data_IF_773623097441
#
_entry.id   IF_773623097441
#
_cell.length_a   1.000
_cell.length_b   1.000
_cell.length_c   1.000
_cell.angle_alpha   90.00
_cell.angle_beta   90.00
_cell.angle_gamma   90.00
#
_symmetry.space_group_name_H-M   'P 1'
#
loop_
_entity.id
_entity.type
_entity.pdbx_description
1 polymer ?
#
# COMPACT_ATOMS: atom_id res chain seq x y z
N UNK A 1 -15.40 40.20 -76.35
CA UNK A 1 -16.58 40.75 -74.67
C UNK A 1 -17.27 39.56 -74.69
N UNK A 2 -18.11 38.43 -75.59
CA UNK A 2 -18.59 37.49 -75.09
C UNK A 2 -18.11 36.45 -74.78
N UNK A 3 -17.28 35.75 -75.47
CA UNK A 3 -16.57 34.24 -75.25
C UNK A 3 -15.53 33.90 -74.37
N UNK A 4 -14.69 35.60 -74.17
CA UNK A 4 -13.66 34.78 -72.91
C UNK A 4 -14.53 35.31 -71.79
N UNK A 5 -15.68 35.73 -71.65
CA UNK A 5 -16.48 35.96 -70.45
C UNK A 5 -16.81 34.79 -70.31
N UNK A 6 -17.23 34.29 -70.86
CA UNK A 6 -17.99 32.34 -71.20
C UNK A 6 -16.84 31.36 -70.54
N UNK A 7 -15.80 31.54 -71.22
CA UNK A 7 -14.28 30.40 -70.74
C UNK A 7 -14.23 30.62 -69.69
N UNK A 8 -13.96 32.20 -69.21
CA UNK A 8 -13.40 32.73 -68.08
C UNK A 8 -14.56 32.07 -66.65
N UNK A 9 -15.78 32.41 -66.80
CA UNK A 9 -17.05 32.11 -66.25
C UNK A 9 -16.86 30.26 -65.76
N UNK A 10 -16.81 29.18 -67.36
CA UNK A 10 -16.97 28.40 -67.11
C UNK A 10 -15.64 27.49 -66.50
N UNK A 11 -14.21 28.40 -66.31
CA UNK A 11 -13.10 27.80 -65.65
C UNK A 11 -13.30 27.92 -64.32
N UNK A 12 -14.17 28.89 -63.75
CA UNK A 12 -14.41 29.22 -62.35
C UNK A 12 -15.57 28.64 -61.95
N UNK A 13 -16.73 28.62 -62.66
CA UNK A 13 -17.79 27.65 -62.39
C UNK A 13 -17.86 26.31 -61.86
N UNK A 14 -16.21 25.41 -62.09
CA UNK A 14 -16.46 24.19 -62.07
C UNK A 14 -16.40 23.84 -61.12
N UNK A 15 -16.16 24.46 -60.05
CA UNK A 15 -15.94 24.04 -58.32
C UNK A 15 -15.06 23.13 -58.36
N UNK A 16 -15.15 22.71 -57.01
CA UNK A 16 -15.39 21.39 -56.32
C UNK A 16 -16.31 20.26 -56.88
N UNK A 17 -16.20 19.28 -57.79
CA UNK A 17 -17.64 18.74 -58.03
C UNK A 17 -18.16 18.12 -56.73
N UNK A 18 -19.45 17.84 -56.30
CA UNK A 18 -19.75 17.72 -55.23
C UNK A 18 -19.05 16.42 -54.61
N UNK A 19 -19.58 15.46 -55.76
CA UNK A 19 -18.62 13.98 -55.52
C UNK A 19 -17.30 14.22 -54.90
N UNK A 20 -16.65 14.54 -55.91
CA UNK A 20 -14.87 15.01 -55.32
C UNK A 20 -15.04 15.58 -53.95
N UNK A 21 -15.75 16.31 -53.65
CA UNK A 21 -15.53 17.14 -52.13
C UNK A 21 -15.81 16.29 -51.07
N UNK A 22 -16.74 15.73 -51.61
CA UNK A 22 -17.39 14.52 -50.41
C UNK A 22 -15.87 13.42 -50.34
N UNK A 23 -15.64 12.43 -51.85
CA UNK A 23 -14.73 12.06 -51.20
C UNK A 23 -13.40 12.53 -50.24
N UNK A 24 -13.30 13.80 -50.67
CA UNK A 24 -11.87 14.21 -49.98
C UNK A 24 -12.20 14.34 -48.27
N UNK A 25 -13.61 14.84 -47.86
CA UNK A 25 -14.12 14.93 -47.01
C UNK A 25 -14.29 13.35 -46.31
N UNK A 26 -14.40 12.77 -46.62
CA UNK A 26 -14.62 11.26 -46.30
C UNK A 26 -12.90 10.61 -45.66
N UNK A 27 -12.54 11.02 -47.22
CA UNK A 27 -10.98 10.70 -47.02
C UNK A 27 -10.60 11.18 -45.50
N UNK A 28 -10.60 12.18 -45.63
CA UNK A 28 -9.76 13.27 -44.31
C UNK A 28 -10.42 13.04 -42.84
N UNK A 29 -11.67 12.35 -42.68
CA UNK A 29 -12.12 11.83 -41.57
C UNK A 29 -12.26 10.77 -41.42
N UNK A 30 -11.95 9.68 -42.37
CA UNK A 30 -11.92 8.15 -42.50
C UNK A 30 -9.85 8.16 -41.72
N UNK A 31 -9.38 9.22 -42.07
CA UNK A 31 -7.76 9.00 -41.31
C UNK A 31 -7.67 9.72 -40.41
N UNK A 32 -8.28 10.94 -39.45
CA UNK A 32 -7.98 11.11 -38.47
C UNK A 32 -8.84 10.73 -37.39
N UNK A 33 -9.44 9.87 -38.00
CA UNK A 33 -10.38 8.46 -36.85
C UNK A 33 -9.51 7.21 -36.57
N UNK A 34 -9.12 6.73 -37.61
CA UNK A 34 -8.46 5.70 -37.65
C UNK A 34 -7.18 5.55 -36.98
N UNK A 35 -6.18 7.05 -37.13
CA UNK A 35 -5.27 7.49 -36.30
C UNK A 35 -5.44 7.44 -34.28
N UNK A 36 -6.79 8.13 -34.46
CA UNK A 36 -7.06 8.51 -32.78
C UNK A 36 -7.41 7.16 -32.44
N UNK A 37 -8.22 6.07 -32.91
CA UNK A 37 -8.29 4.75 -32.38
C UNK A 37 -6.95 4.23 -31.97
N UNK A 38 -6.26 3.39 -33.18
CA UNK A 38 -5.19 3.20 -33.21
C UNK A 38 -4.28 3.27 -32.43
N UNK A 39 -4.21 4.66 -31.67
CA UNK A 39 -3.01 5.15 -30.62
C UNK A 39 -4.00 4.73 -29.02
N UNK A 40 -4.88 5.03 -29.15
CA UNK A 40 -6.06 4.89 -28.03
C UNK A 40 -6.25 3.19 -27.72
N UNK A 41 -5.99 1.87 -28.56
CA UNK A 41 -6.11 0.69 -28.68
C UNK A 41 -5.05 0.26 -27.91
N UNK A 42 -3.91 0.38 -28.36
CA UNK A 42 -2.40 -0.62 -28.40
C UNK A 42 -2.27 0.01 -26.55
N UNK A 43 -2.32 1.05 -26.48
CA UNK A 43 -1.60 1.42 -25.23
C UNK A 43 -2.33 1.81 -23.81
N UNK A 44 -3.55 1.95 -23.56
CA UNK A 44 -4.21 1.57 -22.93
C UNK A 44 -4.19 0.10 -23.17
N UNK A 45 -4.30 -1.12 -23.43
CA UNK A 45 -4.38 -2.18 -23.40
C UNK A 45 -3.12 -3.14 -22.64
N UNK A 46 -2.45 -2.74 -22.93
CA UNK A 46 -0.94 -2.34 -21.94
C UNK A 46 -1.13 -2.49 -20.32
N UNK A 47 -2.32 -1.79 -20.11
CA UNK A 47 -2.66 -0.42 -19.40
C UNK A 47 -3.13 -1.66 -18.03
N UNK A 48 -3.21 -3.06 -18.01
CA UNK A 48 -3.66 -3.79 -16.92
C UNK A 48 -2.66 -5.20 -17.35
N UNK A 49 -2.27 -5.36 -18.04
CA UNK A 49 -1.27 -6.16 -18.96
C UNK A 49 -0.17 -7.06 -18.11
N UNK A 50 -0.28 -8.28 -17.44
CA UNK A 50 -1.28 -8.76 -17.58
C UNK A 50 -1.55 -9.65 -16.74
N UNK A 51 -1.71 -8.97 -15.12
CA UNK A 51 -1.73 -9.84 -14.24
C UNK A 51 -3.27 -11.44 -13.91
N UNK A 52 -2.25 -12.46 -14.00
CA UNK A 52 -3.03 -13.37 -13.77
C UNK A 52 -4.08 -13.61 -12.93
N UNK A 53 -5.20 -13.97 -12.67
CA UNK A 53 -6.08 -14.02 -11.76
C UNK A 53 -6.70 -15.99 -12.30
N UNK A 54 -6.63 -17.04 -11.20
CA UNK A 54 -7.07 -18.17 -11.50
C UNK A 54 -8.21 -18.45 -10.63
N UNK A 55 -9.09 -17.88 -9.82
CA UNK A 55 -9.76 -18.17 -8.62
C UNK A 55 -11.03 -17.18 -8.89
N UNK A 56 -12.27 -18.05 -8.55
CA UNK A 56 -13.36 -16.93 -8.50
C UNK A 56 -13.32 -15.42 -7.67
N UNK A 57 -13.97 -14.51 -8.27
CA UNK A 57 -13.62 -13.25 -7.81
C UNK A 57 -12.45 -12.54 -7.49
N UNK A 58 -11.44 -13.68 -8.14
CA UNK A 58 -10.04 -12.56 -8.22
C UNK A 58 -9.84 -12.03 -9.32
N UNK A 59 -8.60 -10.63 -8.59
CA UNK A 59 -8.37 -9.42 -9.65
C UNK A 59 -7.25 -9.43 -9.70
N UNK A 60 -6.60 -9.23 -10.51
CA UNK A 60 -4.80 -9.20 -10.89
C UNK A 60 -4.70 -7.96 -11.95
N UNK A 61 -3.75 -7.45 -11.64
CA UNK A 61 -3.31 -5.86 -12.67
C UNK A 61 -1.80 -5.81 -12.27
N UNK A 62 -0.94 -5.75 -13.48
CA UNK A 62 0.34 -5.12 -13.77
C UNK A 62 1.05 -6.19 -14.23
N UNK A 63 2.17 -6.23 -14.90
CA UNK A 63 3.04 -7.53 -15.18
C UNK A 63 3.37 -8.22 -14.53
N UNK A 64 3.19 -9.62 -14.52
CA UNK A 64 3.32 -10.42 -13.49
C UNK A 64 3.02 -10.55 -12.01
N UNK A 65 1.71 -9.87 -11.85
CA UNK A 65 0.64 -9.69 -11.01
C UNK A 65 -0.06 -11.09 -10.63
N UNK A 66 -0.30 -12.06 -9.93
CA UNK A 66 -1.14 -13.14 -9.79
C UNK A 66 -1.67 -12.79 -8.58
N UNK A 67 -3.21 -13.51 -8.53
CA UNK A 67 -4.33 -13.67 -8.23
C UNK A 67 -4.97 -14.80 -7.67
N UNK A 68 -4.60 -15.69 -7.14
CA UNK A 68 -4.63 -17.72 -7.40
C UNK A 68 -5.69 -18.13 -6.52
N UNK A 69 -6.29 -17.63 -5.41
CA UNK A 69 -7.25 -17.78 -4.44
C UNK A 69 -8.47 -17.18 -4.59
N UNK A 70 -9.84 -17.70 -3.81
CA UNK A 70 -11.06 -17.36 -4.19
C UNK A 70 -10.92 -15.30 -3.14
N UNK A 71 -11.16 -14.62 -4.04
CA UNK A 71 -11.28 -13.01 -3.80
C UNK A 71 -10.59 -12.26 -3.77
N UNK A 72 -9.38 -13.10 -3.77
CA UNK A 72 -7.93 -12.36 -3.78
C UNK A 72 -7.43 -11.35 -4.85
N UNK A 73 -6.90 -10.28 -4.55
CA UNK A 73 -6.89 -9.36 -5.71
C UNK A 73 -5.11 -8.39 -5.42
N UNK A 74 -4.46 -8.58 -6.20
CA UNK A 74 -3.46 -8.57 -6.61
C UNK A 74 -3.00 -7.42 -7.72
N UNK A 75 -2.74 -5.94 -7.31
CA UNK A 75 -2.32 -4.92 -8.36
C UNK A 75 -0.84 -4.35 -7.51
N UNK A 76 -0.29 -4.55 -9.40
CA UNK A 76 1.03 -4.05 -8.96
C UNK A 76 1.94 -4.99 -9.60
N UNK A 77 3.36 -4.97 -10.38
CA UNK A 77 4.08 -5.68 -11.08
C UNK A 77 4.94 -6.67 -10.13
N UNK A 78 4.26 -8.00 -10.36
CA UNK A 78 4.40 -9.34 -9.80
C UNK A 78 4.21 -8.69 -7.99
N UNK A 79 2.96 -8.42 -7.87
CA UNK A 79 1.93 -8.90 -6.90
C UNK A 79 1.29 -9.89 -6.50
N UNK A 80 1.55 -10.88 -5.78
CA UNK A 80 1.02 -12.47 -5.51
C UNK A 80 -0.13 -11.86 -4.04
N UNK A 81 -1.06 -12.31 -4.57
CA UNK A 81 -2.12 -12.55 -3.58
C UNK A 81 -3.04 -13.75 -3.60
N UNK A 82 -2.33 -14.86 -2.98
CA UNK A 82 -2.61 -16.33 -3.02
C UNK A 82 -2.98 -17.07 -1.21
N UNK A 83 -3.66 -15.82 -1.53
CA UNK A 83 -4.50 -16.23 0.01
C UNK A 83 -6.02 -16.00 -0.05
N UNK A 84 -6.93 -16.90 0.02
CA UNK A 84 -8.56 -16.91 -0.11
C UNK A 84 -8.89 -15.60 0.78
N UNK A 85 -8.99 -14.10 0.21
CA UNK A 85 -9.93 -13.02 0.64
C UNK A 85 -8.76 -12.17 0.57
N UNK A 86 -7.22 -12.56 0.20
CA UNK A 86 -6.29 -11.76 0.24
C UNK A 86 -6.29 -10.45 -0.54
N UNK A 87 -6.01 -9.29 -0.18
CA UNK A 87 -5.17 -8.13 -0.88
C UNK A 87 -3.59 -7.83 -0.73
N UNK A 88 -3.01 -8.08 -2.28
CA UNK A 88 -1.68 -7.32 -2.77
C UNK A 88 -1.53 -6.12 -3.40
N UNK A 89 -0.95 -5.11 -2.91
CA UNK A 89 -0.96 -3.95 -3.62
C UNK A 89 0.24 -3.25 -3.79
N UNK A 90 0.98 -3.35 -4.71
CA UNK A 90 2.62 -2.76 -4.74
C UNK A 90 3.32 -3.98 -5.50
N UNK A 91 4.39 -3.48 -6.23
CA UNK A 91 5.01 -4.10 -6.62
C UNK A 91 5.46 -5.29 -6.05
N UNK A 92 5.73 -6.27 -6.09
CA UNK A 92 6.83 -8.00 -5.20
C UNK A 92 5.98 -7.60 -3.96
N UNK A 93 4.71 -7.14 -3.95
CA UNK A 93 3.84 -7.51 -2.83
C UNK A 93 3.10 -8.72 -2.37
N UNK A 94 3.55 -9.83 -1.50
CA UNK A 94 2.63 -10.89 -1.20
C UNK A 94 1.99 -10.67 0.05
N UNK A 95 0.33 -10.82 -0.56
CA UNK A 95 -0.60 -11.44 0.71
C UNK A 95 -1.05 -12.86 0.47
N UNK A 96 -0.22 -13.68 1.08
CA UNK A 96 -0.47 -15.69 0.93
C UNK A 96 -0.96 -15.92 2.06
N UNK A 97 -1.44 -15.22 3.05
CA UNK A 97 -2.88 -15.58 4.12
C UNK A 97 -3.64 -15.42 3.66
N UNK A 98 -5.10 -16.26 4.54
CA UNK A 98 -6.55 -16.11 4.56
C UNK A 98 -6.48 -14.80 4.91
N UNK A 99 -7.39 -13.83 4.18
CA UNK A 99 -7.72 -12.38 4.62
C UNK A 99 -6.56 -11.67 4.69
N UNK A 100 -5.12 -11.87 4.18
CA UNK A 100 -4.82 -11.37 4.25
C UNK A 100 -4.27 -9.96 3.32
N UNK A 101 -3.06 -8.63 3.84
CA UNK A 101 -3.03 -7.73 3.19
C UNK A 101 -1.84 -7.20 2.93
N UNK A 102 -1.27 -7.13 2.12
CA UNK A 102 0.14 -6.25 2.07
C UNK A 102 -0.28 -5.23 1.07
N UNK A 103 0.39 -4.14 1.81
CA UNK A 103 0.09 -2.43 0.60
C UNK A 103 1.08 -1.53 0.89
N UNK A 104 2.38 -2.16 -0.47
CA UNK A 104 3.39 -1.06 -0.27
C UNK A 104 4.05 -2.35 -1.09
N UNK A 105 5.13 -1.70 -1.52
CA UNK A 105 6.74 -1.97 -2.69
C UNK A 105 7.15 -3.06 -1.78
N UNK A 106 7.12 -4.55 -2.05
CA UNK A 106 7.85 -5.81 -1.04
C UNK A 106 7.20 -5.56 0.48
N UNK A 107 5.96 -5.87 0.46
CA UNK A 107 4.91 -5.80 1.67
C UNK A 107 4.81 -7.25 1.55
N UNK A 108 4.92 -7.76 2.90
CA UNK A 108 4.57 -8.96 2.92
C UNK A 108 3.71 -9.32 4.12
N UNK A 109 2.52 -10.12 3.88
CA UNK A 109 1.81 -10.96 4.71
C UNK A 109 1.85 -11.87 4.61
N UNK A 110 2.00 -13.08 5.34
CA UNK A 110 1.98 -14.19 4.89
C UNK A 110 1.30 -15.25 5.74
N UNK A 111 0.55 -14.61 6.46
CA UNK A 111 -0.12 -15.27 7.76
C UNK A 111 -1.60 -15.05 7.73
N UNK A 112 -2.48 -15.93 8.18
CA UNK A 112 -3.51 -15.59 8.15
C UNK A 112 -3.93 -14.22 8.96
N UNK A 113 -5.36 -13.62 8.22
CA UNK A 113 -5.51 -12.24 8.79
C UNK A 113 -4.59 -11.13 8.74
N UNK A 114 -3.35 -11.13 8.80
CA UNK A 114 -2.19 -10.32 8.77
C UNK A 114 -2.09 -9.21 7.69
N UNK A 115 -1.62 -8.21 8.73
CA UNK A 115 -1.65 -6.87 7.51
C UNK A 115 -0.02 -5.73 7.70
N UNK A 116 0.25 -6.23 6.34
CA UNK A 116 1.26 -5.61 5.73
C UNK A 116 1.56 -4.52 5.58
N UNK A 117 1.60 -3.29 6.10
CA UNK A 117 1.18 -1.63 5.39
C UNK A 117 3.06 -0.55 5.21
N UNK A 118 3.54 -0.96 4.02
CA UNK A 118 4.70 0.15 3.99
C UNK A 118 5.10 -0.93 2.85
N UNK A 119 6.69 0.13 2.92
CA UNK A 119 7.88 -0.60 2.25
C UNK A 119 8.05 -1.49 2.42
N UNK A 120 8.88 -2.86 2.42
CA UNK A 120 9.11 -4.19 2.89
C UNK A 120 8.49 -4.05 4.05
N UNK A 121 7.41 -4.09 4.53
CA UNK A 121 6.88 -4.33 5.76
C UNK A 121 6.97 -5.77 5.70
N UNK A 122 6.56 -6.78 6.95
CA UNK A 122 6.65 -8.03 7.09
C UNK A 122 6.05 -8.06 8.18
N UNK A 123 4.49 -8.47 7.83
CA UNK A 123 3.37 -9.40 9.01
C UNK A 123 3.12 -10.65 8.77
N UNK A 124 4.12 -11.57 9.43
CA UNK A 124 4.09 -13.07 9.50
C UNK A 124 3.65 -14.36 10.40
N UNK A 125 3.08 -13.14 11.98
CA UNK A 125 2.44 -14.23 12.60
C UNK A 125 1.13 -13.84 12.37
N UNK A 126 0.41 -14.77 12.99
CA UNK A 126 -1.29 -14.97 12.34
C UNK A 126 -1.71 -14.02 13.54
N UNK A 127 -2.79 -12.98 12.48
CA UNK A 127 -3.63 -12.05 12.91
C UNK A 127 -2.27 -10.73 13.43
N UNK A 128 -1.16 -10.83 12.57
CA UNK A 128 -0.40 -9.96 13.20
C UNK A 128 -0.47 -8.69 12.08
N UNK A 129 0.09 -7.28 12.67
CA UNK A 129 -0.28 -6.12 11.84
C UNK A 129 1.02 -5.57 11.91
N UNK A 130 1.71 -5.08 10.69
CA UNK A 130 2.87 -4.32 10.36
C UNK A 130 2.77 -3.27 9.61
N UNK A 131 2.70 -2.40 10.53
CA UNK A 131 2.58 -0.71 10.17
C UNK A 131 4.08 0.45 9.99
N UNK A 132 4.56 0.71 8.26
CA UNK A 132 5.35 1.59 8.45
C UNK A 132 6.71 0.74 7.45
N UNK A 133 7.73 1.71 6.64
CA UNK A 133 8.61 1.00 6.17
C UNK A 133 9.74 0.55 7.09
N UNK A 134 9.36 -1.13 6.74
CA UNK A 134 10.55 -2.10 7.36
C UNK A 134 9.78 -2.40 8.68
N UNK A 135 9.16 -2.11 8.76
CA UNK A 135 8.06 -2.80 9.74
C UNK A 135 7.84 -4.40 9.90
N UNK A 136 8.52 -4.62 11.29
CA UNK A 136 8.35 -6.49 11.16
C UNK A 136 7.05 -7.22 12.40
N UNK A 137 6.12 -7.65 12.30
CA UNK A 137 5.40 -8.00 13.25
C UNK A 137 5.19 -9.55 13.03
N UNK A 138 6.31 -10.32 13.57
CA UNK A 138 6.53 -12.30 13.54
C UNK A 138 5.79 -12.84 14.43
N UNK A 139 5.21 -11.77 15.48
CA UNK A 139 4.87 -13.17 16.48
C UNK A 139 3.12 -13.07 16.26
N UNK A 140 2.42 -14.34 16.90
CA UNK A 140 1.10 -14.20 16.50
C UNK A 140 0.05 -13.16 17.45
N UNK A 141 -1.15 -12.57 16.78
CA UNK A 141 -1.26 -11.59 17.41
C UNK A 141 -0.44 -10.16 17.30
N UNK A 142 0.42 -9.96 16.81
CA UNK A 142 1.53 -8.49 17.24
C UNK A 142 1.45 -7.56 16.21
N UNK A 143 1.60 -6.43 17.21
CA UNK A 143 1.34 -5.19 15.95
C UNK A 143 2.60 -4.37 16.10
N UNK A 144 2.79 -4.20 15.09
CA UNK A 144 4.46 -3.74 14.80
C UNK A 144 3.79 -2.39 13.98
N UNK A 145 4.03 -1.02 14.84
CA UNK A 145 3.14 0.28 14.65
C UNK A 145 4.70 1.44 14.28
N UNK A 146 5.33 1.35 13.49
CA UNK A 146 6.67 2.78 13.01
C UNK A 146 7.87 2.26 12.07
N UNK A 147 8.31 2.81 11.44
CA UNK A 147 9.72 2.33 10.53
C UNK A 147 10.76 1.51 11.57
N UNK A 148 10.71 0.36 11.10
CA UNK A 148 11.73 -0.18 11.44
C UNK A 148 11.33 -1.13 12.97
N UNK A 149 9.82 -1.16 13.32
CA UNK A 149 9.40 -1.42 14.55
C UNK A 149 9.43 -2.93 14.36
N UNK A 150 9.16 -3.52 15.58
CA UNK A 150 9.65 -4.90 15.92
C UNK A 150 9.16 -5.55 16.56
N UNK A 151 7.68 -6.52 16.32
CA UNK A 151 6.92 -6.77 17.55
C UNK A 151 7.08 -8.37 17.35
N UNK A 152 7.82 -9.05 18.11
CA UNK A 152 8.22 -10.51 17.82
C UNK A 152 7.75 -11.17 18.88
N UNK A 153 7.19 -11.06 20.07
CA UNK A 153 6.37 -11.66 21.21
C UNK A 153 5.17 -11.88 20.65
N UNK A 154 4.18 -12.87 21.23
CA UNK A 154 2.99 -13.27 21.14
C UNK A 154 2.24 -12.03 21.55
N UNK A 155 0.74 -11.56 20.92
CA UNK A 155 0.06 -10.81 21.40
C UNK A 155 0.98 -9.31 21.92
N UNK A 156 1.82 -9.04 20.92
CA UNK A 156 2.99 -7.70 21.63
C UNK A 156 2.55 -6.81 20.67
N UNK A 157 2.85 -5.54 21.34
CA UNK A 157 2.67 -4.57 20.65
C UNK A 157 4.06 -3.31 20.47
N UNK A 158 4.92 -3.25 19.28
CA UNK A 158 5.95 -1.91 19.11
C UNK A 158 5.54 -1.19 18.66
N UNK A 159 5.42 0.34 19.51
CA UNK A 159 4.95 1.60 19.01
C UNK A 159 6.07 2.67 18.78
N UNK A 160 6.00 2.70 17.27
CA UNK A 160 6.74 4.10 17.40
C UNK A 160 8.14 3.15 16.52
N UNK A 161 8.62 4.21 15.88
CA UNK A 161 10.10 3.96 15.33
C UNK A 161 11.12 3.27 15.70
N UNK A 162 11.52 2.00 15.70
CA UNK A 162 12.49 1.52 16.19
C UNK A 162 12.00 0.79 17.56
N UNK A 163 11.11 0.85 17.83
CA UNK A 163 10.31 0.20 18.71
C UNK A 163 10.60 -1.45 18.90
N UNK A 164 10.88 -2.13 19.71
CA UNK A 164 11.23 -3.76 19.66
C UNK A 164 10.25 -4.24 20.80
N UNK A 165 9.66 -4.90 20.92
CA UNK A 165 8.47 -5.85 21.77
C UNK A 165 8.80 -7.13 21.11
N UNK A 166 9.92 -8.38 22.33
CA UNK A 166 10.14 -9.30 22.14
C UNK A 166 9.20 -10.12 23.03
N UNK A 167 8.73 -9.47 23.96
CA UNK A 167 8.35 -10.77 24.95
C UNK A 167 6.78 -10.79 24.56
N UNK A 168 6.24 -12.21 25.23
CA UNK A 168 4.30 -12.20 25.13
C UNK A 168 3.81 -11.24 25.81
N UNK A 169 2.88 -10.44 25.18
CA UNK A 169 2.32 -9.53 25.95
C UNK A 169 3.07 -8.48 26.39
N UNK A 170 4.08 -7.44 25.78
CA UNK A 170 4.65 -6.20 26.25
C UNK A 170 3.82 -5.25 25.02
N UNK A 171 4.35 -3.97 25.82
CA UNK A 171 4.00 -3.12 24.97
C UNK A 171 5.32 -2.37 24.77
N UNK A 172 6.62 -2.17 23.99
CA UNK A 172 7.30 -1.44 23.82
C UNK A 172 7.23 -0.44 23.11
N UNK A 173 7.87 1.06 23.72
CA UNK A 173 7.93 2.00 23.40
C UNK A 173 9.23 2.55 23.16
N UNK A 174 10.05 2.05 23.54
CA UNK A 174 11.88 2.08 23.05
C UNK A 174 12.30 2.29 22.19
N UNK A 175 13.42 2.83 21.73
CA UNK A 175 14.17 3.47 20.42
C UNK A 175 15.42 2.41 20.97
N UNK A 176 15.21 1.64 19.91
CA UNK A 176 16.05 0.35 19.64
C UNK A 176 17.32 0.70 18.64
N UNK A 177 18.60 -0.23 18.58
CA UNK A 177 18.99 -0.39 17.02
C UNK A 177 18.64 -1.95 16.66
N UNK A 178 18.51 -1.24 15.25
CA UNK A 178 17.95 -2.69 14.52
C UNK A 178 18.87 -3.01 13.66
N UNK A 179 19.28 -4.07 13.14
CA UNK A 179 20.61 -5.10 12.45
C UNK A 179 20.00 -5.28 11.54
N UNK A 180 19.99 -4.16 10.31
CA UNK A 180 19.73 -4.82 8.79
C UNK A 180 17.92 -5.20 8.66
N UNK A 181 18.51 -5.69 7.74
CA UNK A 181 17.30 -6.17 6.32
C UNK A 181 16.17 -7.11 6.73
N UNK A 182 16.36 -7.81 7.87
CA UNK A 182 16.20 -9.58 8.27
C UNK A 182 14.99 -9.09 9.64
N UNK A 183 14.58 -8.03 10.57
CA UNK A 183 13.78 -7.96 10.96
C UNK A 183 14.33 -8.48 12.63
N UNK A 184 16.04 -8.85 12.52
CA UNK A 184 16.99 -8.90 14.07
C UNK A 184 17.23 -7.43 14.94
N UNK A 185 16.10 -7.15 15.54
CA UNK A 185 16.71 -6.34 16.43
C UNK A 185 18.03 -6.21 17.30
N UNK A 186 18.66 -5.25 17.43
CA UNK A 186 19.96 -5.18 18.11
C UNK A 186 19.09 -5.51 19.35
N UNK A 187 19.90 -6.18 20.39
CA UNK A 187 19.57 -6.14 21.56
C UNK A 187 20.29 -4.44 22.43
N UNK A 188 20.27 -3.73 21.64
CA UNK A 188 20.94 -2.59 22.27
C UNK A 188 19.26 -1.13 22.27
N UNK A 189 18.79 -1.25 23.49
CA UNK A 189 18.16 -0.04 23.65
C UNK A 189 19.02 1.16 23.57
N UNK A 190 18.80 2.54 22.84
CA UNK A 190 19.42 3.24 22.65
C UNK A 190 18.99 5.04 22.97
N UNK A 191 17.34 4.56 23.27
CA UNK A 191 16.90 5.45 24.12
C UNK A 191 15.31 5.01 24.94
N UNK A 192 14.83 6.57 25.17
CA UNK A 192 13.36 5.87 25.56
C UNK A 192 12.56 7.26 25.14
N UNK A 193 10.89 7.01 24.80
CA UNK A 193 10.50 7.88 25.19
C UNK A 193 9.59 8.24 26.31
N UNK A 194 8.95 9.91 26.46
CA UNK A 194 8.44 10.29 27.20
C UNK A 194 6.87 9.54 27.13
N UNK A 195 6.30 9.20 27.88
CA UNK A 195 4.68 9.01 28.12
C UNK A 195 4.18 10.05 28.59
N UNK A 196 3.24 11.17 28.08
CA UNK A 196 2.77 12.25 28.38
C UNK A 196 1.78 12.47 28.01
N UNK A 197 0.19 13.13 29.39
CA UNK A 197 -1.25 12.76 29.32
C UNK A 197 -1.67 12.24 30.09
N UNK A 198 -1.23 11.01 30.59
CA UNK A 198 -1.62 10.99 31.45
C UNK A 198 -2.27 11.41 33.05
N UNK A 199 -3.80 11.14 32.85
CA UNK A 199 -4.64 11.20 34.16
C UNK A 199 -3.95 10.08 35.47
N UNK A 200 -4.72 10.59 36.50
CA UNK A 200 -4.17 10.14 37.56
C UNK A 200 -4.89 8.63 37.57
N UNK A 201 -4.01 7.50 38.04
CA UNK A 201 -4.22 6.54 37.97
C UNK A 201 -5.28 5.81 39.25
N UNK A 202 -6.67 5.18 39.38
CA UNK A 202 -7.44 5.27 40.03
C UNK A 202 -7.00 3.13 40.74
N UNK A 203 -6.93 2.66 39.31
CA UNK A 203 -7.21 1.23 39.78
C UNK A 203 -5.28 0.64 40.02
N UNK A 204 -5.80 -0.60 40.25
CA UNK A 204 -3.67 -0.94 40.82
C UNK A 204 -3.16 -1.20 39.65
N UNK A 205 -3.87 -1.78 38.16
CA UNK A 205 -3.42 -2.08 37.02
C UNK A 205 -3.04 -0.97 36.28
N UNK A 206 -3.38 0.38 36.63
CA UNK A 206 -3.17 1.78 35.49
C UNK A 206 -2.09 2.26 36.12
N UNK A 207 -1.34 2.93 35.33
CA UNK A 207 -0.12 3.26 35.14
C UNK A 207 0.01 4.87 36.01
N UNK A 208 1.15 5.39 37.26
CA UNK A 208 0.85 6.30 37.98
C UNK A 208 1.89 7.16 36.88
N UNK A 209 1.15 8.23 37.39
CA UNK A 209 1.67 9.31 36.73
C UNK A 209 2.91 10.76 37.66
N UNK A 210 3.46 11.46 37.19
CA UNK A 210 4.69 12.25 38.35
C UNK A 210 4.10 12.82 39.33
N UNK A 211 2.76 13.30 39.16
CA UNK A 211 2.25 13.98 40.22
C UNK A 211 1.47 13.17 41.25
N UNK A 212 1.14 11.99 41.49
CA UNK A 212 0.77 10.76 41.90
C UNK A 212 2.03 10.50 42.99
N UNK A 213 3.21 10.22 42.51
CA UNK A 213 4.38 10.29 42.83
C UNK A 213 4.77 11.13 43.62
N UNK A 214 4.81 12.31 43.16
CA UNK A 214 5.00 13.97 43.87
C UNK A 214 4.21 13.82 45.33
N UNK A 215 3.03 13.29 45.12
CA UNK A 215 2.35 13.71 46.05
C UNK A 215 2.38 12.11 47.19
N UNK A 216 2.57 11.10 46.91
CA UNK A 216 3.09 10.02 47.75
C UNK A 216 4.21 10.11 48.45
N UNK A 217 5.28 10.98 47.72
CA UNK A 217 6.64 11.03 48.26
C UNK A 217 6.21 12.25 49.28
N UNK A 218 5.92 13.12 48.76
CA UNK A 218 5.61 14.17 50.13
C UNK A 218 4.44 13.88 51.53
N UNK A 219 3.70 12.78 51.16
CA UNK A 219 2.84 12.29 52.18
C UNK A 219 3.97 11.82 53.15
N UNK A 220 4.89 10.84 52.51
CA UNK A 220 5.98 9.77 53.05
C UNK A 220 6.73 10.54 53.85
N UNK A 221 7.17 11.96 53.53
CA UNK A 221 7.99 12.50 54.16
C UNK A 221 6.96 13.37 55.30
N UNK A 222 6.22 13.73 55.03
CA UNK A 222 5.74 14.44 56.30
C UNK A 222 4.99 13.29 57.15
N UNK A 223 4.63 12.32 57.29
CA UNK A 223 4.70 11.22 58.09
C UNK A 223 5.94 10.37 58.88
N UNK A 224 7.03 10.95 58.52
CA UNK A 224 8.55 11.09 59.18
C UNK A 224 9.35 11.81 60.10
N UNK A 225 8.38 12.84 59.63
CA UNK A 225 8.88 13.78 60.67
C UNK A 225 7.77 14.20 61.72
#
# INVERSE_FOLDING_TARGET
>A
NKKQLDTAIASISGGVSADEAQKMADTAQHNAVTEAKTYTDTEISNVLNSGSSTADGGFAIGRDATATEQLSTATGGAAHATGAGSTATGSNAIASGMNSTATGIAAHATKDNSTATGLGTRAEGNSSTATGARAYATGVDSTATGSLSIASGKNSVALGANAVARNDNEVNIGIWTVAGSGGTASNTQTGTRTLSGLSDGVNSDEAVNKGQLDTAKASAISEAN
#
